data_IF_496525533489
#
_entry.id   IF_496525533489
#
_cell.length_a   1.000
_cell.length_b   1.000
_cell.length_c   1.000
_cell.angle_alpha   90.00
_cell.angle_beta   90.00
_cell.angle_gamma   90.00
#
_symmetry.space_group_name_H-M   'P 1'
#
loop_
_entity.id
_entity.type
_entity.pdbx_description
1 polymer ?
#
# COMPACT_ATOMS: atom_id res chain seq x y z
N UNK A 1 32.52 1.11 -5.96
CA UNK A 1 32.10 2.50 -5.94
C UNK A 1 30.54 2.61 -4.91
N UNK A 2 30.57 3.64 -4.26
CA UNK A 2 29.67 3.46 -3.56
C UNK A 2 28.94 4.60 -3.88
N UNK A 3 27.75 3.86 -4.52
CA UNK A 3 26.71 5.01 -5.05
C UNK A 3 26.18 6.05 -4.50
N UNK A 4 26.22 6.96 -4.87
CA UNK A 4 25.27 8.17 -4.75
C UNK A 4 24.14 7.78 -3.77
N UNK A 5 23.60 8.07 -2.53
CA UNK A 5 22.51 8.00 -1.55
C UNK A 5 21.31 9.18 -2.53
N UNK A 6 20.47 8.51 -3.00
CA UNK A 6 19.21 9.38 -3.78
C UNK A 6 18.72 9.74 -2.70
N UNK A 7 17.80 10.80 -3.60
CA UNK A 7 17.18 11.52 -2.18
C UNK A 7 15.59 11.50 -2.49
N UNK A 8 14.68 10.83 -2.07
CA UNK A 8 13.10 11.26 -1.67
C UNK A 8 13.47 12.80 -2.04
N UNK A 9 12.87 13.23 -3.13
CA UNK A 9 12.29 14.56 -3.61
C UNK A 9 10.75 14.78 -3.28
N UNK A 10 10.29 15.85 -2.69
CA UNK A 10 9.13 16.44 -3.29
C UNK A 10 8.15 16.55 -4.08
N UNK A 11 7.19 15.94 -4.37
CA UNK A 11 6.54 16.84 -5.81
C UNK A 11 6.04 17.83 -5.72
N UNK A 12 5.91 18.71 -6.76
CA UNK A 12 5.55 19.90 -6.90
C UNK A 12 4.18 20.09 -7.12
N UNK A 13 3.56 18.77 -7.61
CA UNK A 13 2.25 18.99 -7.68
C UNK A 13 1.58 17.77 -6.49
N UNK A 14 2.46 17.57 -5.58
CA UNK A 14 2.06 17.34 -4.08
C UNK A 14 0.79 17.74 -3.59
N UNK A 15 -0.17 16.50 -3.62
CA UNK A 15 -1.62 17.18 -2.65
C UNK A 15 -1.17 18.02 -1.68
N UNK A 16 -2.04 18.88 -1.12
CA UNK A 16 -1.70 20.03 0.37
C UNK A 16 -2.68 19.58 0.55
N UNK A 17 -3.95 18.92 0.64
CA UNK A 17 -4.72 18.31 1.57
C UNK A 17 -5.71 17.13 1.33
N UNK A 18 -5.84 16.45 2.03
CA UNK A 18 -6.44 14.90 2.41
C UNK A 18 -7.75 15.07 1.41
N UNK A 19 -8.17 14.70 0.55
CA UNK A 19 -9.60 14.25 -0.07
C UNK A 19 -10.36 13.77 0.83
N UNK A 20 -11.57 13.55 0.81
CA UNK A 20 -12.96 13.22 1.84
C UNK A 20 -12.77 11.70 1.56
N UNK A 21 -12.83 10.74 2.47
CA UNK A 21 -12.88 9.28 2.44
C UNK A 21 -13.92 8.82 1.33
N UNK A 22 -13.63 8.10 0.72
CA UNK A 22 -14.55 7.27 -0.16
C UNK A 22 -15.91 6.53 0.46
N UNK A 23 -16.96 7.13 0.21
CA UNK A 23 -18.18 6.62 1.19
C UNK A 23 -18.47 5.34 1.12
N UNK A 24 -18.08 4.60 0.02
CA UNK A 24 -18.18 3.11 -0.34
C UNK A 24 -17.12 2.14 0.47
N UNK A 25 -16.28 3.04 0.67
CA UNK A 25 -14.94 2.12 1.63
C UNK A 25 -15.78 0.70 2.37
N UNK A 26 -15.16 -0.33 3.18
CA UNK A 26 -15.63 -0.63 4.26
C UNK A 26 -15.04 0.19 5.36
N UNK A 27 -15.31 -0.02 6.97
CA UNK A 27 -15.21 0.30 8.02
C UNK A 27 -13.55 0.48 8.25
N UNK A 28 -12.73 -0.87 8.32
CA UNK A 28 -11.63 -1.09 8.03
C UNK A 28 -10.48 -0.44 7.09
N UNK A 29 -11.41 -0.30 5.88
CA UNK A 29 -10.48 0.47 4.65
C UNK A 29 -10.84 1.97 5.02
N UNK A 30 -11.59 2.66 5.65
CA UNK A 30 -11.86 3.55 6.01
C UNK A 30 -10.72 4.25 6.79
N UNK A 31 -10.60 3.01 8.18
CA UNK A 31 -9.82 3.70 9.22
C UNK A 31 -8.31 3.65 8.91
N UNK A 32 -7.52 2.75 7.74
CA UNK A 32 -7.07 2.84 7.14
C UNK A 32 -6.07 4.16 6.19
N UNK A 33 -7.30 4.37 5.30
CA UNK A 33 -7.32 6.08 4.72
C UNK A 33 -6.98 6.62 5.59
N UNK A 34 -7.88 7.27 6.89
CA UNK A 34 -7.68 7.95 8.02
C UNK A 34 -5.90 7.90 8.63
N UNK A 35 -5.72 6.85 8.54
CA UNK A 35 -4.45 6.75 9.51
C UNK A 35 -3.25 6.79 8.77
N UNK A 36 -3.33 6.50 7.38
CA UNK A 36 -2.01 6.57 6.39
C UNK A 36 -1.28 7.46 5.46
N UNK A 37 -2.84 8.53 4.55
CA UNK A 37 -2.92 10.01 3.99
C UNK A 37 -1.96 10.90 4.93
N UNK A 38 -2.45 11.38 6.14
CA UNK A 38 -1.57 12.68 7.17
C UNK A 38 -0.20 12.78 6.26
N UNK A 39 0.15 11.33 6.78
CA UNK A 39 1.44 10.84 6.80
C UNK A 39 1.99 11.18 4.80
N UNK A 40 1.07 11.05 4.24
CA UNK A 40 1.66 11.09 2.75
C UNK A 40 1.42 12.18 2.13
N UNK A 41 1.04 12.95 2.65
CA UNK A 41 0.78 14.51 2.26
C UNK A 41 1.78 15.24 2.54
N UNK A 42 2.12 14.83 4.39
CA UNK A 42 3.12 15.64 4.76
C UNK A 42 4.44 15.46 3.78
N UNK A 43 5.11 14.38 3.68
CA UNK A 43 6.06 13.83 3.25
C UNK A 43 5.54 14.09 1.30
N UNK A 44 4.79 14.93 1.02
CA UNK A 44 4.68 15.57 -0.24
C UNK A 44 5.10 14.43 -1.23
N UNK A 45 4.37 13.12 -1.55
CA UNK A 45 4.87 12.11 -2.20
C UNK A 45 3.75 11.53 -3.19
N UNK A 46 2.50 11.96 -2.40
CA UNK A 46 0.92 11.68 -3.73
C UNK A 46 0.57 12.95 -4.42
N UNK A 47 0.59 12.30 -5.49
CA UNK A 47 -0.57 13.66 -6.42
C UNK A 47 -1.71 13.08 -6.44
N UNK A 48 -2.75 13.46 -7.40
CA UNK A 48 -4.06 12.80 -7.19
C UNK A 48 -4.20 11.94 -8.19
N UNK A 49 -3.19 11.41 -9.17
CA UNK A 49 -3.02 10.36 -9.72
C UNK A 49 -2.67 9.01 -8.93
N UNK A 50 -2.21 8.95 -7.87
CA UNK A 50 -1.82 8.10 -7.19
C UNK A 50 -3.15 7.39 -5.79
N UNK A 51 -4.23 8.31 -6.36
CA UNK A 51 -5.12 8.28 -5.06
C UNK A 51 -5.96 6.75 -5.57
N UNK A 52 -5.87 6.29 -6.97
CA UNK A 52 -6.29 4.84 -7.34
C UNK A 52 -5.62 3.89 -6.30
N UNK A 53 -4.46 4.06 -6.35
CA UNK A 53 -3.44 3.13 -4.98
C UNK A 53 -3.28 3.26 -4.06
N UNK A 54 -4.15 4.31 -3.51
CA UNK A 54 -3.79 4.63 -2.07
C UNK A 54 -5.24 4.28 -1.77
N UNK A 55 -6.37 4.05 -2.74
CA UNK A 55 -7.50 3.35 -2.13
C UNK A 55 -7.34 1.63 -2.32
N UNK A 56 -7.14 1.42 -3.53
CA UNK A 56 -6.97 -0.34 -3.74
C UNK A 56 -5.79 -0.41 -2.19
N UNK A 57 -4.82 0.00 -1.63
CA UNK A 57 -4.05 -0.42 -0.49
C UNK A 57 -4.72 -0.74 0.91
N UNK A 58 -5.88 0.51 0.82
CA UNK A 58 -7.37 0.89 2.03
C UNK A 58 -7.92 -0.87 1.85
N UNK A 59 -8.19 -1.19 0.67
CA UNK A 59 -9.19 -1.91 0.73
C UNK A 59 -9.10 -3.35 1.03
N UNK A 60 -6.81 -3.92 0.57
CA UNK A 60 -6.06 -4.69 0.79
C UNK A 60 -6.09 -4.76 2.28
N UNK A 61 -6.05 -4.18 2.95
CA UNK A 61 -6.15 -3.73 4.51
C UNK A 61 -7.46 -4.19 5.10
N UNK A 62 -8.22 -3.32 4.48
CA UNK A 62 -9.95 -4.16 5.13
C UNK A 62 -10.46 -5.50 4.86
N UNK A 63 -9.88 -5.36 3.66
CA UNK A 63 -10.11 -7.35 3.59
C UNK A 63 -9.42 -8.23 4.49
N UNK A 64 -7.86 -7.99 4.62
CA UNK A 64 -7.15 -8.36 5.89
C UNK A 64 -7.71 -8.42 7.05
N UNK A 65 -7.98 -7.25 7.43
CA UNK A 65 -8.75 -7.08 8.81
C UNK A 65 -10.22 -8.26 8.66
N UNK A 66 -11.05 -8.16 7.86
CA UNK A 66 -12.14 -8.76 7.64
C UNK A 66 -12.12 -10.32 7.93
N UNK A 67 -10.75 -11.12 6.83
CA UNK A 67 -10.95 -12.22 6.55
C UNK A 67 -9.92 -12.52 7.98
N UNK A 68 -9.19 -12.00 8.37
CA UNK A 68 -9.08 -12.54 9.91
C UNK A 68 -9.61 -12.48 11.12
N UNK A 69 -10.74 -11.72 11.27
CA UNK A 69 -11.88 -12.23 12.32
C UNK A 69 -12.63 -12.95 11.57
N UNK A 70 -12.77 -13.64 10.52
CA UNK A 70 -13.64 -14.66 10.28
C UNK A 70 -12.45 -16.01 10.48
N UNK A 71 -11.22 -15.98 10.38
CA UNK A 71 -10.71 -17.20 10.68
C UNK A 71 -10.42 -16.76 12.15
N UNK A 72 -10.26 -16.25 12.93
CA UNK A 72 -10.32 -16.43 14.69
C UNK A 72 -11.82 -17.04 14.86
N UNK A 73 -12.14 -16.90 14.02
CA UNK A 73 -13.60 -17.44 14.64
C UNK A 73 -14.11 -18.95 14.31
N UNK A 74 -13.87 -19.01 13.16
CA UNK A 74 -14.30 -20.16 12.52
C UNK A 74 -13.40 -21.36 12.33
N UNK A 75 -11.78 -21.29 12.49
CA UNK A 75 -10.44 -21.28 12.40
C UNK A 75 -10.08 -21.62 10.55
N UNK A 76 -8.86 -21.85 10.58
CA UNK A 76 -8.15 -22.15 9.33
C UNK A 76 -8.33 -23.18 8.90
N UNK A 77 -9.18 -24.42 9.36
CA UNK A 77 -9.39 -25.56 8.09
C UNK A 77 -10.68 -25.75 9.26
N UNK A 78 -11.30 -26.36 7.62
CA UNK A 78 -12.92 -26.95 8.18
C UNK A 78 -12.71 -28.63 7.54
N UNK A 79 -13.65 -29.07 8.27
CA UNK A 79 -14.03 -30.68 8.08
C UNK A 79 -14.95 -30.93 6.65
N UNK A 80 -14.50 -31.59 5.38
CA UNK A 80 -15.24 -31.54 4.44
C UNK A 80 -16.72 -32.84 4.98
N UNK A 81 -17.48 -33.14 3.56
CA UNK A 81 -18.29 -33.67 4.07
C UNK A 81 -17.35 -34.95 4.01
N UNK A 82 -16.46 -35.27 3.20
CA UNK A 82 -15.88 -36.30 2.97
C UNK A 82 -14.65 -36.72 3.45
N UNK A 83 -14.79 -36.24 5.00
CA UNK A 83 -13.80 -36.29 6.06
C UNK A 83 -12.58 -35.73 6.34
N UNK A 84 -12.41 -35.14 5.05
CA UNK A 84 -10.67 -34.51 4.43
C UNK A 84 -10.79 -33.42 5.41
N UNK A 85 -10.15 -32.82 5.90
CA UNK A 85 -9.92 -31.44 6.31
C UNK A 85 -9.22 -30.73 5.03
N UNK A 86 -9.88 -29.19 5.03
CA UNK A 86 -10.28 -28.24 3.67
C UNK A 86 -9.33 -26.79 4.14
N UNK A 87 -8.80 -26.39 3.64
CA UNK A 87 -8.46 -24.64 4.27
C UNK A 87 -9.57 -24.34 4.02
N UNK A 88 -9.59 -22.77 5.13
CA UNK A 88 -10.87 -22.48 5.13
C UNK A 88 -10.55 -21.32 3.51
N UNK A 89 -11.78 -21.44 2.71
CA UNK A 89 -11.95 -19.93 1.91
C UNK A 89 -11.35 -18.30 2.05
N UNK A 90 -11.69 -18.28 3.62
CA UNK A 90 -11.31 -16.87 3.89
C UNK A 90 -9.68 -16.74 3.82
N UNK A 91 -8.98 -17.92 4.72
CA UNK A 91 -7.49 -17.88 4.25
C UNK A 91 -6.43 -17.68 2.81
N UNK A 92 -7.58 -17.74 1.59
CA UNK A 92 -6.82 -17.82 0.42
C UNK A 92 -7.05 -16.41 0.39
N UNK A 93 -8.45 -15.54 0.05
CA UNK A 93 -8.37 -14.06 0.11
C UNK A 93 -7.63 -13.21 1.48
N UNK A 94 -7.66 -13.59 2.40
CA UNK A 94 -6.63 -13.08 3.65
C UNK A 94 -5.06 -13.04 2.75
N UNK A 95 -4.47 -14.14 2.39
CA UNK A 95 -3.01 -14.31 1.92
C UNK A 95 -2.86 -13.33 0.60
N UNK A 96 -4.12 -13.29 0.02
CA UNK A 96 -3.60 -12.24 -2.11
C UNK A 96 -4.08 -10.72 -0.99
N UNK A 97 -4.93 -10.86 -0.50
CA UNK A 97 -4.65 -9.19 0.06
C UNK A 97 -3.64 -9.20 0.97
N UNK A 98 -3.29 -9.37 2.16
CA UNK A 98 -1.90 -9.28 2.24
C UNK A 98 -0.45 -9.30 1.32
N UNK A 99 -0.65 -9.50 0.32
CA UNK A 99 0.02 -9.58 -1.20
C UNK A 99 0.02 -8.15 -1.39
N UNK A 100 -0.95 -8.43 -2.07
CA UNK A 100 -1.39 -6.43 -2.50
C UNK A 100 -0.98 -5.69 -1.06
N UNK A 101 -1.70 -5.25 -0.50
CA UNK A 101 -1.05 -4.32 0.82
C UNK A 101 -0.04 -4.56 0.60
N UNK A 102 1.17 -5.21 0.77
CA UNK A 102 2.37 -5.29 1.29
C UNK A 102 2.64 -5.07 -0.35
N UNK A 103 2.52 -5.06 -1.92
CA UNK A 103 3.28 -4.86 -2.79
C UNK A 103 2.62 -2.63 -3.08
N UNK A 104 1.59 -2.16 -2.85
CA UNK A 104 1.12 -1.20 -3.22
C UNK A 104 1.99 -0.49 -1.88
N UNK A 105 2.01 -0.74 -0.53
CA UNK A 105 2.70 -0.41 0.59
C UNK A 105 4.38 0.33 0.12
N UNK A 106 4.60 -0.75 -0.72
CA UNK A 106 5.92 -0.45 -1.17
C UNK A 106 6.26 0.76 -1.88
N UNK A 107 5.38 0.71 -3.04
CA UNK A 107 5.07 1.42 -3.93
C UNK A 107 5.27 3.57 -3.30
N UNK A 108 4.13 3.24 -2.13
CA UNK A 108 3.73 4.31 -1.81
C UNK A 108 4.50 4.68 -0.14
N UNK A 109 5.84 3.89 -0.23
CA UNK A 109 6.95 4.06 0.78
C UNK A 109 6.34 3.83 2.35
N UNK A 110 5.17 3.03 2.49
CA UNK A 110 5.11 3.08 4.04
C UNK A 110 5.76 1.59 4.36
N UNK A 111 6.38 1.08 3.82
CA UNK A 111 7.17 0.24 4.38
C UNK A 111 8.49 0.81 4.91
N UNK A 112 9.28 0.58 6.20
CA UNK A 112 11.06 0.76 6.53
C UNK A 112 11.60 1.17 5.39
N UNK A 113 11.65 -0.37 4.91
CA UNK A 113 12.61 -0.39 3.99
C UNK A 113 12.52 0.68 2.46
N UNK A 114 11.35 0.46 1.78
CA UNK A 114 10.49 1.28 0.79
C UNK A 114 10.89 2.96 1.28
N UNK A 115 10.82 3.66 2.28
CA UNK A 115 11.33 4.88 3.05
C UNK A 115 12.58 5.19 2.90
N UNK A 116 13.47 4.32 3.14
CA UNK A 116 15.28 4.17 3.11
C UNK A 116 15.30 3.99 1.58
N UNK A 117 14.68 3.50 0.54
CA UNK A 117 15.13 3.45 -0.60
C UNK A 117 15.27 4.44 -1.52
N UNK A 118 16.25 5.20 -1.91
CA UNK A 118 16.59 6.21 -2.03
C UNK A 118 16.31 6.41 -3.60
N UNK A 119 15.29 7.23 -4.17
CA UNK A 119 14.97 7.68 -5.85
C UNK A 119 15.90 7.38 -6.53
N UNK A 120 16.17 6.99 -7.27
CA UNK A 120 16.88 6.54 -8.69
C UNK A 120 16.21 7.61 -9.81
N UNK A 121 16.38 8.72 -10.21
CA UNK A 121 16.62 9.20 -11.06
C UNK A 121 17.76 9.26 -11.86
N UNK A 122 18.08 9.30 -13.54
CA UNK A 122 19.42 9.74 -13.83
C UNK A 122 18.95 11.09 -14.42
N UNK A 123 19.71 12.21 -13.53
CA UNK A 123 19.82 13.38 -14.28
C UNK A 123 21.21 14.11 -14.88
N UNK A 124 21.65 13.13 -15.21
CA UNK A 124 23.23 13.38 -15.90
C UNK A 124 23.18 12.71 -17.41
N UNK A 125 23.12 13.79 -18.45
CA UNK A 125 24.11 14.31 -18.51
C UNK A 125 22.99 15.24 -19.68
N UNK A 126 22.32 16.44 -19.66
CA UNK A 126 21.97 17.29 -20.68
C UNK A 126 22.66 18.54 -21.20
N UNK A 127 23.98 19.08 -20.59
CA UNK A 127 24.83 19.70 -20.93
C UNK A 127 26.22 19.52 -21.26
N UNK A 128 26.51 19.18 -22.60
CA UNK A 128 27.47 18.74 -23.27
C UNK A 128 27.48 18.68 -24.60
N UNK A 129 26.45 19.92 -24.98
CA UNK A 129 26.42 20.22 -26.66
C UNK A 129 26.86 21.93 -26.98
N UNK A 130 27.39 22.23 -26.06
CA UNK A 130 27.98 23.80 -26.01
C UNK A 130 29.83 23.74 -25.54
N UNK A 131 30.60 23.04 -26.08
CA UNK A 131 32.08 23.53 -26.48
C UNK A 131 32.45 22.91 -28.27
#
# INVERSE_FOLDING_TARGET
>A
MKGTKPHLRTDSAAMKRAPAVPKWLSADAKREWKRILPDLIERRILTDADLGSLENYCIAIGQVREMERILQTEGHVYGAESGLLKRHPAGVILSDAMTRARLLAVEMGLTPVSRSRPAIRDDDEEDSLLD
#
